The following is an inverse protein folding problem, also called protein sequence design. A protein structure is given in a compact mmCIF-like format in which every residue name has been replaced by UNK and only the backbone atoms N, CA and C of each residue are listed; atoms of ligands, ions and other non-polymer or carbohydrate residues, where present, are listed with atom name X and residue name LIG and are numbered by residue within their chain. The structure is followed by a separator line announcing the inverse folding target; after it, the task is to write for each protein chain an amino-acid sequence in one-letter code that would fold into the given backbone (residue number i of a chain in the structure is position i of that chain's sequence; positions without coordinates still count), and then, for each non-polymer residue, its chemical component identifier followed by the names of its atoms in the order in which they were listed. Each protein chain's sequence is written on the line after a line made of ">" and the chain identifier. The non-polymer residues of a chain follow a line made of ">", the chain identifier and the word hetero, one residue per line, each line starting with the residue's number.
data_IF_979944538055
#
_entry.id   IF_979944538055
#
_cell.length_a   1.000
_cell.length_b   1.000
_cell.length_c   1.000
_cell.angle_alpha   90.00
_cell.angle_beta   90.00
_cell.angle_gamma   90.00
#
_symmetry.space_group_name_H-M   'P 1'
#
loop_
_entity.id
_entity.type
_entity.pdbx_description
1 polymer ?
#
# COMPACT_ATOMS: atom_id res chain seq x y z
N UNK A 1 -7.70 32.32 19.98
CA UNK A 1 -6.94 30.70 19.49
C UNK A 1 -6.67 30.79 18.31
N UNK A 2 -7.69 31.73 17.15
CA UNK A 2 -7.32 31.47 15.82
C UNK A 2 -6.92 33.01 15.50
N UNK A 3 -6.91 33.93 16.34
CA UNK A 3 -6.18 34.74 15.82
C UNK A 3 -4.79 35.14 16.31
N UNK A 4 -4.40 34.07 16.95
CA UNK A 4 -2.46 34.04 17.22
C UNK A 4 -2.10 33.24 15.76
N UNK A 5 -2.70 32.44 15.40
CA UNK A 5 -1.70 31.72 13.72
C UNK A 5 -1.69 32.60 12.28
N UNK A 6 -2.18 34.21 12.73
CA UNK A 6 -2.48 34.89 11.34
C UNK A 6 -1.22 35.50 10.97
N UNK A 7 -0.45 35.76 12.03
CA UNK A 7 0.96 36.56 12.41
C UNK A 7 1.78 35.78 12.47
N UNK A 8 2.24 34.44 12.00
CA UNK A 8 3.39 33.77 11.94
C UNK A 8 3.87 33.85 10.21
N UNK A 9 3.07 34.97 9.52
CA UNK A 9 3.79 35.39 8.20
C UNK A 9 4.34 36.28 8.17
N UNK A 10 4.06 37.02 9.11
CA UNK A 10 5.31 38.22 9.34
C UNK A 10 6.70 38.65 10.17
N UNK A 11 6.69 37.11 10.84
CA UNK A 11 8.16 37.20 11.68
C UNK A 11 9.81 37.14 11.07
N UNK A 12 10.24 37.73 11.77
CA UNK A 12 11.51 38.12 10.84
C UNK A 12 12.62 36.44 10.45
N UNK A 13 13.02 35.71 9.52
CA UNK A 13 13.37 34.11 9.45
C UNK A 13 13.92 33.87 10.55
N UNK A 14 14.78 34.29 11.51
CA UNK A 14 15.22 34.24 12.19
C UNK A 14 14.77 33.51 13.86
N UNK A 15 13.47 34.26 13.61
CA UNK A 15 11.98 34.03 14.87
C UNK A 15 11.66 32.53 14.25
N UNK A 16 11.53 32.40 13.40
CA UNK A 16 10.96 31.05 12.42
C UNK A 16 11.57 29.80 13.14
N UNK A 17 13.04 29.66 13.28
CA UNK A 17 14.13 28.83 13.50
C UNK A 17 14.10 28.19 15.43
N UNK A 18 13.16 29.01 16.07
CA UNK A 18 12.64 29.00 17.05
C UNK A 18 12.10 27.91 18.00
N UNK A 19 11.23 27.33 16.75
CA UNK A 19 10.85 26.12 17.46
C UNK A 19 10.95 24.42 17.08
N UNK A 20 11.48 23.91 18.25
CA UNK A 20 12.24 22.80 17.58
C UNK A 20 11.78 21.83 17.26
N UNK A 21 11.84 21.85 15.98
CA UNK A 21 10.88 20.74 14.58
C UNK A 21 11.57 19.46 15.66
N UNK A 22 10.75 18.69 15.93
CA UNK A 22 10.81 17.29 17.06
C UNK A 22 10.94 16.23 15.72
N UNK A 23 11.82 15.32 15.78
CA UNK A 23 12.16 14.88 14.70
C UNK A 23 10.84 13.42 14.24
N UNK A 24 10.62 13.13 12.86
CA UNK A 24 9.38 12.09 13.23
C UNK A 24 9.74 10.88 13.78
N UNK A 25 9.01 9.67 14.08
CA UNK A 25 9.58 8.70 14.64
C UNK A 25 9.95 7.17 13.06
N UNK A 26 10.54 6.29 13.93
CA UNK A 26 10.59 5.73 12.63
C UNK A 26 9.74 4.47 12.47
N UNK A 27 9.36 4.21 10.98
CA UNK A 27 8.67 2.48 11.06
C UNK A 27 8.92 0.85 10.57
N UNK A 28 9.42 0.56 11.12
CA UNK A 28 9.69 -1.08 10.77
C UNK A 28 8.08 -1.71 9.94
N UNK A 29 8.20 -2.42 8.97
CA UNK A 29 7.25 -2.74 8.35
C UNK A 29 7.52 -4.35 8.26
N UNK A 30 5.86 -4.80 8.20
CA UNK A 30 6.43 -6.44 8.40
C UNK A 30 6.77 -7.20 6.89
N UNK A 31 6.71 -6.19 5.98
CA UNK A 31 7.21 -6.86 4.63
C UNK A 31 9.04 -7.11 4.35
N UNK A 32 9.26 -8.01 3.75
CA UNK A 32 10.12 -9.12 3.61
C UNK A 32 10.59 -8.51 1.90
N UNK A 33 11.59 -8.04 1.73
CA UNK A 33 12.50 -7.56 0.67
C UNK A 33 12.26 -8.23 -0.52
N UNK A 34 12.63 -9.75 0.37
CA UNK A 34 13.31 -10.03 -0.98
C UNK A 34 11.55 -11.17 -0.72
N UNK A 35 10.91 -11.59 -0.32
CA UNK A 35 9.39 -11.93 -0.60
C UNK A 35 9.08 -11.16 -1.74
N UNK A 36 9.00 -9.78 -1.23
CA UNK A 36 8.30 -8.83 -2.14
C UNK A 36 8.77 -8.74 -3.33
N UNK A 37 9.99 -8.97 -3.66
CA UNK A 37 11.07 -8.76 -5.05
C UNK A 37 10.38 -10.04 -5.76
N UNK A 38 10.35 -11.40 -5.47
CA UNK A 38 10.09 -12.53 -5.68
C UNK A 38 8.83 -12.26 -6.41
N UNK A 39 7.81 -11.73 -5.90
CA UNK A 39 6.11 -11.84 -6.15
C UNK A 39 6.42 -10.41 -7.26
N UNK A 40 6.70 -9.56 -6.94
CA UNK A 40 6.31 -9.01 -8.39
C UNK A 40 7.12 -8.96 -9.60
N UNK A 41 7.97 -10.06 -9.63
CA UNK A 41 8.71 -10.61 -10.67
C UNK A 41 7.95 -11.77 -10.87
N UNK A 42 7.39 -12.61 -10.48
CA UNK A 42 6.33 -13.77 -10.78
C UNK A 42 5.03 -12.97 -10.96
N UNK A 43 4.53 -11.90 -10.78
CA UNK A 43 3.54 -11.43 -10.76
C UNK A 43 3.66 -10.72 -12.56
N UNK A 44 4.59 -10.30 -12.77
CA UNK A 44 4.95 -9.74 -13.99
C UNK A 44 5.42 -10.58 -14.87
N UNK A 45 5.59 -11.54 -14.82
CA UNK A 45 5.68 -12.91 -15.85
C UNK A 45 4.22 -13.40 -16.17
N UNK A 46 3.28 -13.56 -14.87
CA UNK A 46 1.81 -14.07 -15.23
C UNK A 46 1.18 -13.01 -15.54
N UNK A 47 1.23 -11.52 -15.80
CA UNK A 47 0.61 -10.71 -15.93
C UNK A 47 1.15 -10.77 -17.87
N UNK A 48 2.49 -11.37 -18.27
CA UNK A 48 2.95 -11.40 -19.92
C UNK A 48 2.45 -12.65 -19.70
N UNK A 49 2.17 -13.89 -19.50
CA UNK A 49 1.88 -14.75 -19.99
C UNK A 49 0.68 -15.00 -20.46
N UNK A 50 -0.30 -14.76 -19.82
CA UNK A 50 -1.54 -14.92 -19.36
C UNK A 50 -2.25 -13.39 -19.90
N UNK A 51 -1.49 -12.26 -20.75
CA UNK A 51 -2.31 -11.18 -21.00
C UNK A 51 -3.25 -10.84 -19.79
N UNK A 52 -3.34 -10.92 -18.85
CA UNK A 52 -4.09 -10.43 -17.98
C UNK A 52 -3.82 -8.88 -17.75
N UNK A 53 -5.24 -8.23 -17.69
CA UNK A 53 -5.33 -6.60 -17.29
C UNK A 53 -4.74 -5.84 -16.26
N UNK A 54 -5.08 -7.10 -15.05
CA UNK A 54 -4.22 -6.99 -13.44
C UNK A 54 -4.39 -7.82 -12.85
N UNK A 55 -3.75 -7.69 -11.83
CA UNK A 55 -3.23 -8.82 -11.25
C UNK A 55 -2.84 -8.30 -9.16
N UNK A 56 -3.04 -9.35 -8.51
CA UNK A 56 -2.51 -9.23 -7.22
C UNK A 56 -2.00 -10.31 -6.46
N UNK A 57 -0.80 -10.12 -5.59
CA UNK A 57 -0.47 -11.27 -5.09
C UNK A 57 -0.14 -10.53 -3.39
N UNK A 58 -0.89 -11.61 -2.29
CA UNK A 58 -0.80 -11.14 -1.24
C UNK A 58 -0.05 -12.24 -0.03
N UNK A 59 1.25 -11.96 0.47
CA UNK A 59 1.73 -12.99 0.98
C UNK A 59 2.04 -12.76 2.63
N UNK A 60 1.20 -13.40 3.39
CA UNK A 60 1.14 -13.53 4.74
C UNK A 60 1.36 -14.67 6.00
N UNK A 61 1.94 -14.01 7.21
CA UNK A 61 2.64 -14.74 7.82
C UNK A 61 1.52 -15.70 8.88
N UNK A 62 0.75 -16.66 8.68
CA UNK A 62 -0.72 -16.82 9.36
C UNK A 62 -0.61 -16.94 10.61
N UNK A 63 0.07 -17.11 11.35
CA UNK A 63 0.57 -16.76 13.17
C UNK A 63 0.25 -15.52 13.16
N UNK A 64 0.81 -14.51 12.88
CA UNK A 64 0.95 -13.38 13.22
C UNK A 64 -0.12 -12.53 12.55
N UNK A 65 -0.43 -12.57 11.35
CA UNK A 65 -1.15 -11.64 10.47
C UNK A 65 -0.31 -11.00 9.53
N UNK A 66 0.83 -11.20 10.12
CA UNK A 66 1.88 -9.57 9.14
C UNK A 66 2.01 -10.01 7.80
N UNK A 67 1.87 -9.42 7.24
CA UNK A 67 2.11 -9.31 5.66
C UNK A 67 3.69 -9.19 4.87
N UNK A 68 3.49 -10.19 4.32
CA UNK A 68 5.52 -10.38 3.95
C UNK A 68 5.71 -9.80 2.66
N UNK A 69 4.44 -9.85 1.89
CA UNK A 69 4.73 -9.19 0.61
C UNK A 69 3.36 -8.19 0.24
N UNK A 70 3.25 -8.07 -0.61
CA UNK A 70 1.97 -7.53 -1.46
C UNK A 70 2.48 -6.97 -2.93
N UNK A 71 2.00 -7.32 -3.73
CA UNK A 71 2.33 -6.62 -5.26
C UNK A 71 1.25 -6.90 -6.41
N UNK A 72 0.95 -5.74 -7.00
CA UNK A 72 -0.09 -5.20 -7.76
C UNK A 72 0.10 -5.05 -9.15
N UNK A 73 -0.98 -5.39 -9.79
CA UNK A 73 -0.71 -4.68 -11.59
C UNK A 73 -2.04 -3.91 -12.07
N UNK A 74 -1.65 -3.36 -12.54
CA UNK A 74 -0.94 -2.31 -12.94
C UNK A 74 -0.06 -1.44 -11.92
N UNK A 75 1.26 -0.96 -11.93
CA UNK A 75 2.27 -0.42 -11.05
C UNK A 75 2.86 0.97 -11.33
N UNK A 76 2.84 1.79 -10.32
CA UNK A 76 3.75 3.06 -10.84
C UNK A 76 5.56 3.22 -10.15
N UNK A 77 5.92 3.85 -10.61
CA UNK A 77 7.21 4.37 -9.96
C UNK A 77 6.91 5.79 -9.18
N UNK A 78 6.62 5.21 -7.91
CA UNK A 78 6.85 6.44 -6.72
C UNK A 78 7.82 7.75 -6.99
N UNK A 79 9.20 7.47 -7.00
CA UNK A 79 10.15 7.79 -7.68
C UNK A 79 9.84 9.40 -8.27
N UNK A 80 9.44 9.08 -9.41
CA UNK A 80 9.18 9.74 -10.75
C UNK A 80 7.62 10.62 -10.39
N UNK A 81 8.12 12.11 -9.89
CA UNK A 81 7.15 12.75 -10.00
C UNK A 81 6.87 13.66 -11.44
N UNK A 82 6.40 13.24 -12.39
CA UNK A 82 5.66 13.71 -13.76
C UNK A 82 4.53 12.54 -14.35
N UNK A 83 3.55 13.46 -14.43
CA UNK A 83 3.51 14.41 -15.34
C UNK A 83 2.00 14.34 -15.87
N UNK A 84 1.35 15.72 -15.58
CA UNK A 84 -0.23 16.43 -16.76
C UNK A 84 -1.14 15.18 -16.86
N UNK A 85 -0.61 13.93 -17.17
CA UNK A 85 -1.61 12.96 -17.48
C UNK A 85 -1.71 11.53 -16.62
N UNK A 86 -1.77 11.36 -15.49
CA UNK A 86 -1.28 10.23 -14.75
C UNK A 86 -2.61 9.44 -14.24
N UNK A 87 -2.97 8.71 -14.75
CA UNK A 87 -4.65 7.35 -14.33
C UNK A 87 -4.85 7.82 -13.21
N UNK A 88 -4.93 8.22 -12.03
CA UNK A 88 -5.30 8.17 -10.51
C UNK A 88 -5.25 6.32 -9.88
N UNK A 89 -5.90 6.06 -11.11
CA UNK A 89 -6.75 4.59 -10.91
C UNK A 89 -5.13 3.86 -10.33
N UNK A 90 -4.14 4.09 -11.21
CA UNK A 90 -2.74 3.56 -10.36
C UNK A 90 -2.43 3.82 -9.26
N UNK A 91 -2.69 4.69 -8.48
CA UNK A 91 -2.31 5.29 -7.17
C UNK A 91 -3.45 4.07 -6.05
N UNK A 92 -4.27 3.30 -6.75
CA UNK A 92 -4.87 2.52 -5.94
C UNK A 92 -4.05 1.35 -5.42
N UNK A 93 -4.32 0.58 -4.65
CA UNK A 93 -3.75 -0.53 -3.51
C UNK A 93 -4.94 -1.27 -4.03
N UNK A 94 -5.33 -2.01 -5.11
CA UNK A 94 -6.33 -3.09 -5.30
C UNK A 94 -6.58 -3.91 -4.13
N UNK A 95 -5.22 -4.70 -3.87
CA UNK A 95 -4.72 -5.41 -2.84
C UNK A 95 -5.88 -4.75 -1.26
N UNK A 96 -6.08 -3.43 -1.20
CA UNK A 96 -7.10 -3.09 0.00
C UNK A 96 -8.12 -2.46 -0.33
N UNK A 97 -8.22 -1.77 -1.48
CA UNK A 97 -9.27 -0.80 -1.98
C UNK A 97 -10.37 -1.96 -2.87
N UNK A 98 -9.82 -2.47 -3.78
CA UNK A 98 -10.94 -3.21 -4.83
C UNK A 98 -11.48 -4.77 -4.14
N UNK A 99 -12.80 -4.37 -4.73
CA UNK A 99 -13.75 -5.75 -4.51
C UNK A 99 -13.54 -6.75 -5.61
N UNK A 100 -13.99 -8.06 -4.92
CA UNK A 100 -14.03 -8.88 -5.82
C UNK A 100 -14.97 -10.40 -4.84
N UNK A 101 -15.73 -10.91 -6.23
CA UNK A 101 -16.55 -11.78 -5.50
C UNK A 101 -15.70 -13.13 -5.04
N UNK A 102 -15.61 -14.00 -4.13
CA UNK A 102 -14.74 -14.97 -3.48
C UNK A 102 -14.67 -16.13 -4.34
N UNK A 103 -15.79 -16.29 -5.14
CA UNK A 103 -16.02 -17.64 -5.97
C UNK A 103 -15.86 -18.67 -5.13
N UNK A 104 -15.55 -20.04 -5.55
CA UNK A 104 -14.91 -21.02 -5.17
C UNK A 104 -14.32 -20.59 -4.09
N UNK A 105 -13.26 -20.15 -3.89
CA UNK A 105 -12.79 -19.95 -2.76
C UNK A 105 -12.87 -19.82 -1.02
N UNK A 106 -14.35 -19.38 -0.98
CA UNK A 106 -14.88 -19.48 0.17
C UNK A 106 -15.57 -20.17 0.33
N UNK A 107 -15.44 -21.57 -0.74
CA UNK A 107 -16.36 -22.80 0.07
C UNK A 107 -15.75 -23.89 1.32
N UNK A 108 -14.12 -23.42 1.49
CA UNK A 108 -13.56 -23.61 2.87
C UNK A 108 -14.01 -23.30 4.31
N UNK A 109 -14.54 -22.00 4.19
CA UNK A 109 -15.18 -21.03 5.26
C UNK A 109 -16.69 -22.16 5.64
N UNK A 110 -17.61 -21.96 3.95
CA UNK A 110 -18.60 -22.21 4.50
C UNK A 110 -18.98 -24.22 4.77
N UNK A 111 -17.68 -24.45 4.07
CA UNK A 111 -17.83 -25.55 4.88
C UNK A 111 -17.50 -26.17 6.56
N UNK A 112 -16.64 -25.03 6.84
CA UNK A 112 -15.81 -25.55 8.35
C UNK A 112 -17.13 -24.71 9.22
N UNK A 113 -18.11 -23.89 8.75
CA UNK A 113 -19.10 -23.67 9.88
C UNK A 113 -20.03 -24.68 9.88
N UNK A 114 -20.65 -25.78 8.62
CA UNK A 114 -20.98 -26.72 8.72
C UNK A 114 -20.12 -28.01 9.53
N UNK A 115 -18.71 -28.41 9.82
CA UNK A 115 -18.42 -28.75 10.92
C UNK A 115 -18.67 -28.26 11.94
N UNK A 116 -18.57 -26.81 12.15
CA UNK A 116 -18.48 -26.66 13.07
C UNK A 116 -19.89 -26.21 13.99
N UNK A 117 -20.79 -27.14 14.33
CA UNK A 117 -21.86 -27.25 15.44
C UNK A 117 -22.31 -28.23 15.69
#
# INVERSE_FOLDING_TARGET
>A
LAQQVSNLGSLAPQVRRFLPSVAGKDLVLSLDRSIQYIIEEELQEAIAKYRAQSGTIIVMEPHTGGILGMANWPTYNPNTRNSENVDVARFLNPAVSALYEPGSIFKVITMAAGLDT
#
